data_IF_028321558798
#
_entry.id   IF_028321558798
#
_cell.length_a   1.000
_cell.length_b   1.000
_cell.length_c   1.000
_cell.angle_alpha   90.00
_cell.angle_beta   90.00
_cell.angle_gamma   90.00
#
_symmetry.space_group_name_H-M   'P 1'
#
loop_
_entity.id
_entity.type
_entity.pdbx_description
1 polymer ?
#
# COMPACT_ATOMS: atom_id res chain seq x y z
N UNK A 1 12.97 -0.79 13.07
CA UNK A 1 13.30 -0.66 11.77
C UNK A 1 11.89 -2.19 11.67
N UNK A 2 11.08 -1.79 10.50
CA UNK A 2 10.21 -2.80 10.03
C UNK A 2 10.47 -4.03 9.67
N UNK A 3 10.88 -5.30 10.59
CA UNK A 3 11.88 -6.64 10.36
C UNK A 3 10.77 -7.02 9.32
N UNK A 4 11.89 -7.98 8.71
CA UNK A 4 11.12 -8.90 7.49
C UNK A 4 9.77 -9.90 7.93
N UNK A 5 10.57 -9.98 9.10
CA UNK A 5 9.58 -10.90 10.09
C UNK A 5 8.25 -10.24 10.15
N UNK A 6 8.48 -8.47 10.98
CA UNK A 6 6.92 -8.40 10.86
C UNK A 6 6.21 -7.78 9.90
N UNK A 7 7.04 -7.27 8.87
CA UNK A 7 6.35 -7.07 7.58
C UNK A 7 5.18 -8.24 7.16
N UNK A 8 6.03 -9.55 6.92
CA UNK A 8 5.18 -10.97 7.21
C UNK A 8 3.73 -11.00 8.10
N UNK A 9 3.56 -10.32 8.83
CA UNK A 9 2.16 -10.76 9.59
C UNK A 9 1.26 -9.59 8.74
N UNK A 10 1.77 -8.98 8.51
CA UNK A 10 0.48 -7.96 7.64
C UNK A 10 -0.25 -8.96 7.07
N UNK A 11 -1.69 -8.85 6.57
CA UNK A 11 -2.51 -8.91 5.63
C UNK A 11 -2.43 -8.85 4.23
N UNK A 12 -2.94 -10.06 3.23
CA UNK A 12 -2.31 -9.72 1.88
C UNK A 12 -3.72 -9.02 1.92
N UNK A 13 -3.83 -8.57 0.25
CA UNK A 13 -5.47 -7.98 -0.55
C UNK A 13 -6.53 -8.57 0.35
N UNK A 14 -6.59 -10.05 0.07
CA UNK A 14 -7.40 -11.00 0.14
C UNK A 14 -8.14 -10.75 1.53
N UNK A 15 -7.02 -10.87 2.46
CA UNK A 15 -7.64 -11.06 3.74
C UNK A 15 -7.97 -9.82 4.46
N UNK A 16 -7.56 -8.69 4.04
CA UNK A 16 -7.69 -7.21 4.35
C UNK A 16 -9.07 -6.89 3.95
N UNK A 17 -9.95 -7.20 3.04
CA UNK A 17 -10.93 -7.39 2.14
C UNK A 17 -12.09 -8.33 3.31
N UNK A 18 -11.52 -9.47 2.98
CA UNK A 18 -12.32 -10.38 4.14
C UNK A 18 -12.62 -10.04 5.61
N UNK A 19 -11.90 -8.81 6.52
CA UNK A 19 -11.89 -8.09 7.61
C UNK A 19 -12.65 -7.14 7.80
N UNK A 20 -13.03 -6.34 6.53
CA UNK A 20 -13.51 -5.15 6.32
C UNK A 20 -14.78 -5.19 6.71
N UNK A 21 -15.64 -4.10 7.46
CA UNK A 21 -16.75 -4.05 8.23
C UNK A 21 -17.45 -2.81 7.74
N UNK A 22 -17.14 -1.88 7.43
CA UNK A 22 -17.18 -0.17 6.54
C UNK A 22 -17.89 -0.21 5.55
N UNK A 23 -16.85 -0.50 4.64
CA UNK A 23 -17.06 -0.32 2.83
C UNK A 23 -16.37 -1.29 2.31
N UNK A 24 -16.49 -3.10 2.87
CA UNK A 24 -16.42 -3.97 1.85
C UNK A 24 -16.71 -4.15 0.52
N UNK A 25 -18.11 -3.73 0.24
CA UNK A 25 -18.52 -3.73 -1.20
C UNK A 25 -17.90 -2.56 -2.17
N UNK A 26 -17.86 -1.54 -1.80
CA UNK A 26 -17.85 -0.28 -2.01
C UNK A 26 -15.81 -0.57 -2.58
N UNK A 27 -15.08 -0.83 -1.50
CA UNK A 27 -13.45 -1.39 -1.73
C UNK A 27 -13.25 -2.44 -2.68
N UNK A 28 -14.53 -3.66 -2.70
CA UNK A 28 -14.51 -4.46 -3.73
C UNK A 28 -14.95 -4.14 -5.14
N UNK A 29 -15.87 -3.03 -5.51
CA UNK A 29 -16.08 -2.62 -6.94
C UNK A 29 -15.04 -1.61 -7.42
N UNK A 30 -14.23 -1.00 -6.13
CA UNK A 30 -13.32 0.59 -6.51
C UNK A 30 -11.44 -0.26 -7.18
N UNK A 31 -11.75 -2.25 -6.36
CA UNK A 31 -10.64 -2.43 -6.84
C UNK A 31 -10.43 -3.13 -8.42
N UNK A 32 -11.88 -3.75 -8.68
CA UNK A 32 -12.73 -4.20 -9.70
C UNK A 32 -12.59 -3.46 -11.15
N UNK A 33 -12.76 -1.69 -10.78
CA UNK A 33 -12.98 -0.63 -11.64
C UNK A 33 -11.69 0.11 -11.11
N UNK A 34 -10.79 -0.16 -10.59
CA UNK A 34 -9.52 0.76 -10.98
C UNK A 34 -8.83 0.80 -11.83
N UNK A 35 -8.40 2.69 -12.02
CA UNK A 35 -7.84 2.64 -13.63
C UNK A 35 -6.37 2.45 -13.50
N UNK A 36 -6.37 0.80 -13.91
CA UNK A 36 -4.32 0.38 -14.41
C UNK A 36 -4.27 0.58 -15.57
N UNK A 37 -3.74 1.56 -16.35
CA UNK A 37 -3.36 1.20 -18.12
C UNK A 37 -2.44 -0.01 -18.12
N UNK A 38 -2.15 -0.27 -19.16
CA UNK A 38 -1.09 -1.45 -19.30
C UNK A 38 0.40 -0.29 -19.40
N UNK A 39 0.43 0.53 -19.73
CA UNK A 39 1.73 1.93 -19.45
C UNK A 39 1.80 1.10 -18.14
N UNK A 40 0.98 1.49 -16.90
CA UNK A 40 1.32 1.16 -15.68
C UNK A 40 2.26 -0.36 -15.35
N UNK A 41 1.12 -1.03 -15.86
CA UNK A 41 1.70 -2.45 -15.53
C UNK A 41 2.72 -2.88 -16.16
N UNK A 42 3.18 -2.61 -16.89
CA UNK A 42 4.34 -2.40 -17.73
C UNK A 42 5.63 -1.84 -17.11
N UNK A 43 5.39 -0.98 -16.80
CA UNK A 43 6.27 -0.01 -16.28
C UNK A 43 7.16 -0.55 -15.10
N UNK A 44 5.52 -1.15 -13.91
CA UNK A 44 5.99 -1.79 -12.88
C UNK A 44 6.45 -3.57 -12.69
N UNK A 45 6.37 -4.16 -14.00
CA UNK A 45 7.14 -4.96 -14.33
C UNK A 45 8.20 -5.08 -14.84
N UNK A 46 8.57 -4.11 -15.01
CA UNK A 46 10.05 -4.06 -15.87
C UNK A 46 10.93 -3.75 -14.17
N UNK A 47 10.44 -3.80 -12.91
CA UNK A 47 10.87 -3.23 -12.08
C UNK A 47 12.51 -4.66 -12.04
N UNK A 48 13.28 -4.25 -11.88
CA UNK A 48 14.64 -5.81 -11.83
C UNK A 48 14.82 -6.22 -10.77
N UNK A 49 14.25 -5.22 -9.37
CA UNK A 49 14.72 -4.95 -7.81
C UNK A 49 13.45 -5.56 -7.59
N UNK A 50 13.22 -6.45 -6.63
CA UNK A 50 12.15 -7.06 -5.48
C UNK A 50 12.07 -5.70 -5.03
N UNK A 51 10.62 -5.70 -4.48
CA UNK A 51 9.97 -3.96 -4.00
C UNK A 51 9.00 -5.22 -2.95
N UNK A 52 8.81 -4.18 -1.33
CA UNK A 52 8.01 -5.29 -0.35
C UNK A 52 7.24 -3.32 -0.49
N UNK A 53 6.01 -3.56 -0.13
CA UNK A 53 4.97 -2.20 -0.37
C UNK A 53 3.81 -2.40 1.16
N UNK A 54 4.54 -1.76 2.40
CA UNK A 54 3.86 -1.70 3.82
C UNK A 54 2.67 -0.70 3.53
N UNK A 55 1.15 -1.28 3.80
CA UNK A 55 0.17 -0.15 3.69
C UNK A 55 0.02 -0.53 4.79
N UNK A 56 -1.05 0.91 5.31
CA UNK A 56 -1.03 1.10 7.18
C UNK A 56 -2.55 2.16 5.85
N UNK A 57 -3.58 1.72 6.52
CA UNK A 57 -5.26 1.70 6.34
C UNK A 57 -6.25 1.60 7.10
N UNK A 58 -6.92 2.04 7.48
CA UNK A 58 -8.62 1.44 7.78
C UNK A 58 -9.65 1.62 6.72
N UNK A 59 -10.89 0.14 6.56
CA UNK A 59 -11.89 0.53 5.54
C UNK A 59 -12.86 1.93 5.77
N UNK A 60 -12.50 2.33 7.26
CA UNK A 60 -13.62 3.88 7.10
C UNK A 60 -12.79 4.72 6.46
N UNK A 61 -11.44 4.58 6.00
CA UNK A 61 -11.16 5.93 5.64
C UNK A 61 -11.73 6.38 4.08
N UNK A 62 -11.96 7.34 3.78
CA UNK A 62 -11.95 7.75 2.17
C UNK A 62 -11.13 7.68 1.66
N UNK A 63 -9.72 8.38 1.88
CA UNK A 63 -8.59 8.58 0.95
C UNK A 63 -8.10 6.65 0.68
N UNK A 64 -8.37 6.26 1.75
CA UNK A 64 -7.99 4.91 1.86
C UNK A 64 -8.37 4.04 0.84
N UNK A 65 -9.90 4.50 0.77
CA UNK A 65 -10.77 3.67 -0.92
C UNK A 65 -10.94 4.38 -2.09
N UNK A 66 -9.72 5.54 -2.20
CA UNK A 66 -9.31 6.32 -3.28
C UNK A 66 -7.79 5.37 -3.66
N UNK A 67 -6.88 5.62 -2.88
CA UNK A 67 -5.52 4.70 -3.10
C UNK A 67 -5.27 3.74 -2.89
N UNK A 68 -5.53 2.72 -1.85
CA UNK A 68 -5.47 0.95 -2.32
C UNK A 68 -5.59 0.36 -2.87
N UNK A 69 -7.39 0.74 -3.88
CA UNK A 69 -7.65 -0.52 -4.47
C UNK A 69 -6.98 0.06 -6.38
N UNK A 70 -6.13 0.95 -6.45
CA UNK A 70 -5.70 1.06 -7.52
C UNK A 70 -4.13 0.59 -7.24
N UNK A 71 -3.74 0.94 -6.34
CA UNK A 71 -2.26 0.53 -5.92
C UNK A 71 -2.22 -1.23 -5.73
N UNK A 72 -3.02 -1.82 -4.70
CA UNK A 72 -3.21 -2.92 -4.88
C UNK A 72 -3.79 -4.18 -6.52
N UNK A 73 -4.62 -3.24 -6.98
CA UNK A 73 -4.78 -4.06 -8.63
C UNK A 73 -3.61 -3.59 -9.31
N UNK A 74 -2.79 -2.46 -9.26
CA UNK A 74 -1.49 -2.18 -10.37
C UNK A 74 0.17 -3.72 -9.78
N UNK A 75 -0.04 -4.06 -8.46
CA UNK A 75 0.76 -4.44 -8.13
C UNK A 75 0.66 -6.45 -7.89
N UNK A 76 -0.83 -6.47 -8.57
CA UNK A 76 -1.13 -7.83 -8.51
C UNK A 76 -0.72 -8.36 -9.26
N UNK A 77 -0.15 -9.98 -8.91
CA UNK A 77 0.68 -11.08 -9.62
C UNK A 77 1.97 -10.23 -9.88
N UNK A 78 2.31 -9.71 -9.84
CA UNK A 78 4.35 -9.05 -10.15
C UNK A 78 4.70 -9.71 -9.37
N UNK A 79 5.69 -10.65 -9.58
CA UNK A 79 6.84 -11.56 -8.94
C UNK A 79 7.79 -10.73 -7.90
N UNK A 80 7.92 -9.44 -8.51
CA UNK A 80 9.43 -8.72 -7.71
C UNK A 80 8.37 -7.84 -6.12
N UNK A 81 7.53 -7.74 -6.73
CA UNK A 81 6.31 -7.03 -5.91
C UNK A 81 5.68 -7.47 -4.84
N UNK A 82 6.11 -7.25 -3.41
CA UNK A 82 4.88 -7.80 -2.73
C UNK A 82 4.50 -6.69 -1.51
N UNK A 83 2.97 -6.71 -1.33
CA UNK A 83 1.74 -6.00 -0.63
C UNK A 83 1.74 -6.66 0.43
N UNK A 84 1.75 -5.93 1.67
CA UNK A 84 1.07 -6.35 2.74
C UNK A 84 0.58 -4.79 3.90
N UNK A 85 -0.83 -5.55 4.37
CA UNK A 85 -1.34 -4.14 4.67
C UNK A 85 -1.55 -4.55 6.57
N UNK A 86 -1.47 -3.44 6.93
CA UNK A 86 -1.27 -3.23 8.52
C UNK A 86 -2.86 -2.07 9.13
N UNK A 87 -3.77 -2.52 9.87
CA UNK A 87 -4.63 -2.09 10.10
C UNK A 87 -4.12 -1.19 11.06
N UNK A 88 -4.37 0.59 10.71
CA UNK A 88 -3.74 1.59 11.42
C UNK A 88 -4.15 1.14 13.38
N UNK A 89 -5.27 1.04 13.67
CA UNK A 89 -5.51 0.81 15.24
C UNK A 89 -4.88 -0.35 15.97
N UNK A 90 -4.62 -1.49 15.36
CA UNK A 90 -4.20 -2.32 15.57
C UNK A 90 -2.85 -2.50 15.45
N UNK A 91 -1.97 -2.12 14.75
CA UNK A 91 -0.67 -1.77 14.65
C UNK A 91 0.05 -0.38 15.05
N UNK A 92 0.05 0.12 16.10
CA UNK A 92 0.60 1.38 16.58
C UNK A 92 1.92 0.94 16.33
N UNK A 93 2.78 -0.14 16.75
CA UNK A 93 4.41 -0.40 16.98
C UNK A 93 4.57 0.27 15.23
N UNK A 94 3.85 0.47 13.85
CA UNK A 94 4.58 0.35 12.48
C UNK A 94 3.63 1.77 12.80
N UNK A 95 2.12 2.01 12.63
CA UNK A 95 1.58 2.85 12.56
C UNK A 95 2.68 4.41 13.16
N UNK A 96 3.73 4.69 14.53
CA UNK A 96 4.41 5.29 15.04
C UNK A 96 4.93 5.85 14.84
N UNK A 97 5.80 5.11 13.58
CA UNK A 97 7.22 5.53 12.65
C UNK A 97 6.74 6.10 11.39
N UNK A 98 5.33 6.18 11.04
CA UNK A 98 4.74 7.02 10.02
C UNK A 98 4.06 8.25 10.35
N UNK A 99 4.09 9.19 11.61
CA UNK A 99 3.74 10.16 11.79
C UNK A 99 3.78 11.45 10.93
N UNK A 100 2.72 11.57 9.93
CA UNK A 100 2.39 13.23 9.18
C UNK A 100 2.83 14.03 10.52
N UNK A 101 4.09 14.66 9.59
CA UNK A 101 4.73 15.77 10.36
C UNK A 101 4.81 15.72 12.06
N UNK A 102 5.50 14.52 12.27
CA UNK A 102 5.78 14.05 13.37
C UNK A 102 4.57 14.00 14.67
N UNK A 103 3.78 14.42 14.50
CA UNK A 103 2.57 14.29 14.92
C UNK A 103 1.47 13.58 14.77
N UNK A 104 0.54 13.54 13.52
CA UNK A 104 -0.65 12.80 13.18
C UNK A 104 -0.37 11.02 12.67
N UNK A 105 -1.73 10.54 13.21
CA UNK A 105 -1.28 9.09 12.77
C UNK A 105 -2.13 9.14 11.59
N UNK A 106 -1.69 10.44 10.18
CA UNK A 106 -2.43 9.66 8.96
C UNK A 106 -2.56 8.48 8.27
N UNK A 107 -3.69 8.04 7.82
CA UNK A 107 -3.66 7.41 6.48
C UNK A 107 -4.57 7.57 5.08
N UNK A 108 -3.77 7.18 4.41
CA UNK A 108 -3.10 5.88 3.49
C UNK A 108 -1.68 6.44 3.98
N UNK A 109 -1.19 5.29 4.21
CA UNK A 109 0.51 5.08 4.35
C UNK A 109 0.81 4.15 3.11
N UNK A 110 1.79 4.51 2.49
CA UNK A 110 2.66 3.34 1.56
C UNK A 110 3.89 3.42 1.85
N UNK A 111 4.64 2.92 2.41
CA UNK A 111 5.90 2.33 2.47
C UNK A 111 6.48 1.53 1.68
N UNK A 112 7.87 1.83 1.12
CA UNK A 112 8.14 1.14 -0.30
C UNK A 112 9.75 1.02 0.49
N UNK A 113 10.33 -0.39 0.30
CA UNK A 113 11.22 -1.01 0.86
C UNK A 113 11.94 -1.97 -0.36
N UNK A 114 13.14 -2.43 -0.06
CA UNK A 114 14.11 -3.15 -0.88
C UNK A 114 13.88 -4.14 -0.37
N UNK A 115 14.57 -5.76 -0.63
CA UNK A 115 14.46 -6.53 -0.30
C UNK A 115 14.96 -7.40 0.86
N UNK A 116 15.43 -6.61 1.20
CA UNK A 116 16.78 -6.40 2.94
C UNK A 116 15.59 -5.65 4.25
N UNK A 117 14.42 -4.88 3.87
CA UNK A 117 13.67 -4.02 4.77
C UNK A 117 14.30 -2.75 4.35
N UNK A 118 15.29 -2.50 4.09
CA UNK A 118 15.96 -0.99 4.01
C UNK A 118 14.83 -0.01 3.45
N UNK A 119 14.18 0.79 3.97
CA UNK A 119 12.86 1.78 3.29
C UNK A 119 13.99 2.69 2.44
N UNK A 120 13.28 2.04 0.89
CA UNK A 120 13.25 3.58 -0.37
C UNK A 120 12.29 4.45 -0.45
N UNK A 121 11.68 4.55 0.38
CA UNK A 121 10.51 5.81 0.65
C UNK A 121 9.38 5.50 0.74
N UNK A 122 8.37 6.86 1.42
CA UNK A 122 7.30 6.56 1.72
C UNK A 122 6.16 7.92 0.90
N UNK A 123 4.87 7.06 0.90
CA UNK A 123 3.82 8.25 0.74
C UNK A 123 2.93 7.96 2.22
N UNK A 124 2.32 9.49 3.00
CA UNK A 124 1.65 9.84 3.53
C UNK A 124 0.73 10.45 3.69
N UNK A 125 -0.67 10.30 3.69
CA UNK A 125 -1.86 10.73 3.20
C UNK A 125 -2.00 10.76 2.03
N UNK A 126 -2.26 9.78 1.38
CA UNK A 126 -2.18 10.00 -0.43
C UNK A 126 -3.50 10.45 -0.58
N UNK A 127 -3.86 11.61 -0.99
CA UNK A 127 -5.52 11.68 -1.82
C UNK A 127 -5.58 11.64 -2.95
N UNK A 128 -4.45 11.74 -4.25
CA UNK A 128 -4.86 11.15 -5.56
C UNK A 128 -3.87 10.60 -5.91
N UNK A 129 -3.83 10.22 -7.09
CA UNK A 129 -2.99 9.58 -8.33
C UNK A 129 -1.61 8.81 -6.98
N UNK A 130 -1.87 7.79 -6.48
CA UNK A 130 -0.98 6.82 -5.95
C UNK A 130 -0.34 6.41 -7.01
N UNK A 131 -0.75 5.58 -8.14
CA UNK A 131 -0.33 5.31 -8.82
C UNK A 131 1.16 5.74 -9.35
N UNK A 132 0.98 7.52 -9.87
CA UNK A 132 2.19 7.94 -10.64
C UNK A 132 3.14 8.32 -9.22
N UNK A 133 2.73 8.57 -8.06
CA UNK A 133 3.50 8.87 -7.44
C UNK A 133 4.53 8.01 -6.78
N UNK A 134 3.78 6.25 -6.72
CA UNK A 134 4.53 5.31 -6.70
C UNK A 134 5.55 4.96 -7.30
N UNK A 135 5.23 5.21 -9.14
CA UNK A 135 6.18 4.98 -10.22
C UNK A 135 7.21 5.66 -9.75
N UNK A 136 6.84 6.95 -9.83
CA UNK A 136 7.95 8.36 -9.42
C UNK A 136 8.62 7.53 -8.21
N UNK A 137 8.29 7.15 -6.98
CA UNK A 137 9.30 6.97 -6.12
C UNK A 137 9.92 5.58 -6.44
N UNK A 138 9.54 4.98 -7.49
CA UNK A 138 10.34 4.04 -7.70
C UNK A 138 11.28 3.82 -9.07
N UNK A 139 10.94 5.11 -9.50
CA UNK A 139 11.59 5.38 -10.75
C UNK A 139 10.98 4.49 -11.80
N UNK A 140 10.21 4.48 -12.25
CA UNK A 140 9.55 3.44 -13.37
C UNK A 140 8.33 4.52 -13.97
#
# INVERSE_FOLDING_TARGET
MVSAERFAQGLTVGDYVARMRTNRERFARLLEEAPVTSEDREAMAGLARKVKILVITEDWCPDSLRTIPPVARLVDGLPNVEMRIFLRDANPDVMDRYLKRGQFRAIPVLAVFDEDMHEIGRLIEVKMNAIGQLRTLLDV
#
